data_IF_755246702139
#
_entry.id   IF_755246702139
#
_cell.length_a   1.000
_cell.length_b   1.000
_cell.length_c   1.000
_cell.angle_alpha   90.00
_cell.angle_beta   90.00
_cell.angle_gamma   90.00
#
_symmetry.space_group_name_H-M   'P 1'
#
loop_
_entity.id
_entity.type
_entity.pdbx_description
1 polymer ?
#
# COMPACT_ATOMS: atom_id res chain seq x y z
N UNK A 1 -28.66 -18.02 -7.08
CA UNK A 1 -28.13 -16.35 -7.06
C UNK A 1 -27.99 -15.27 -6.29
N UNK A 2 -28.54 -15.43 -4.84
CA UNK A 2 -28.51 -14.68 -3.49
C UNK A 2 -26.73 -15.18 -2.99
N UNK A 3 -26.69 -16.77 -3.46
CA UNK A 3 -26.03 -17.17 -2.08
C UNK A 3 -24.19 -16.51 -3.35
N UNK A 4 -23.95 -16.50 -4.36
CA UNK A 4 -23.12 -16.57 -5.19
C UNK A 4 -22.79 -14.71 -4.91
N UNK A 5 -24.15 -13.92 -4.99
CA UNK A 5 -24.15 -12.51 -4.49
C UNK A 5 -23.20 -12.23 -3.12
N UNK A 6 -23.91 -12.95 -2.18
CA UNK A 6 -22.65 -12.67 -0.48
C UNK A 6 -21.42 -13.09 -0.38
N UNK A 7 -21.42 -13.87 -1.66
CA UNK A 7 -19.69 -14.96 -1.66
C UNK A 7 -18.94 -13.91 -2.64
N UNK A 8 -19.49 -13.09 -3.46
CA UNK A 8 -18.79 -11.92 -3.87
C UNK A 8 -18.51 -11.10 -2.53
N UNK A 9 -19.41 -10.34 -2.14
CA UNK A 9 -19.06 -9.65 -1.27
C UNK A 9 -18.25 -9.68 -0.16
N UNK A 10 -18.18 -10.95 0.07
CA UNK A 10 -17.23 -11.80 1.50
C UNK A 10 -16.15 -11.70 0.88
N UNK A 11 -15.81 -11.87 -0.01
CA UNK A 11 -14.36 -12.21 -0.95
C UNK A 11 -14.15 -11.05 -1.25
N UNK A 12 -14.39 -9.77 -2.07
CA UNK A 12 -14.14 -8.64 -1.87
C UNK A 12 -14.08 -7.70 -0.97
N UNK A 13 -14.57 -8.17 0.42
CA UNK A 13 -14.62 -7.27 1.62
C UNK A 13 -13.46 -8.03 2.12
N UNK A 14 -12.99 -9.34 2.51
CA UNK A 14 -11.92 -9.78 2.70
C UNK A 14 -10.28 -8.82 2.46
N UNK A 15 -10.63 -9.48 0.83
CA UNK A 15 -9.37 -9.13 -0.35
C UNK A 15 -9.31 -7.26 0.20
N UNK A 16 -10.24 -6.82 0.07
CA UNK A 16 -9.91 -4.94 -0.04
C UNK A 16 -9.39 -4.82 1.95
N UNK A 17 -9.51 -5.30 2.58
CA UNK A 17 -9.22 -5.66 4.23
C UNK A 17 -7.78 -6.14 4.42
N UNK A 18 -7.44 -6.75 3.46
CA UNK A 18 -6.42 -8.09 4.09
C UNK A 18 -5.42 -6.55 3.03
N UNK A 19 -5.38 -5.96 1.71
CA UNK A 19 -4.72 -5.14 0.98
C UNK A 19 -4.57 -4.25 1.69
N UNK A 20 -5.30 -3.80 2.76
CA UNK A 20 -5.32 -2.55 3.11
C UNK A 20 -4.20 -2.73 4.31
N UNK A 21 -4.19 -3.72 4.84
CA UNK A 21 -3.22 -4.06 6.32
C UNK A 21 -2.25 -4.17 5.70
N UNK A 22 -2.33 -5.17 4.63
CA UNK A 22 -0.49 -4.91 4.14
C UNK A 22 -0.08 -3.57 3.32
N UNK A 23 -1.20 -2.76 2.67
CA UNK A 23 -0.63 -1.14 2.80
C UNK A 23 0.00 -0.67 4.07
N UNK A 24 -0.48 -0.74 4.80
CA UNK A 24 -0.17 0.00 6.33
C UNK A 24 1.35 -1.05 7.10
N UNK A 25 1.38 -2.32 6.80
CA UNK A 25 2.99 -2.84 7.09
C UNK A 25 3.77 -2.04 5.99
N UNK A 26 3.45 -2.21 4.08
CA UNK A 26 4.08 -1.92 3.52
C UNK A 26 4.86 -0.26 4.00
N UNK A 27 4.26 0.19 4.12
CA UNK A 27 4.06 2.14 4.13
C UNK A 27 5.17 1.93 5.29
N UNK A 28 5.16 1.08 6.78
CA UNK A 28 6.18 1.21 7.33
C UNK A 28 7.46 0.34 7.67
N UNK A 29 7.87 -0.70 6.36
CA UNK A 29 8.70 -1.45 6.31
C UNK A 29 9.84 -0.35 6.25
N UNK A 30 11.11 -0.61 6.74
CA UNK A 30 12.05 0.08 6.33
C UNK A 30 13.35 -0.45 5.04
N UNK A 31 12.45 -1.86 4.83
CA UNK A 31 13.10 -2.42 3.66
C UNK A 31 12.38 -2.37 2.53
N UNK A 32 12.35 -0.84 1.83
CA UNK A 32 12.16 -0.60 0.27
C UNK A 32 13.04 -1.12 -0.52
N UNK A 33 14.44 -0.68 -0.27
CA UNK A 33 15.93 -0.45 -0.64
C UNK A 33 16.89 -1.08 0.19
N UNK A 34 17.55 -1.84 -0.23
CA UNK A 34 18.71 -2.73 0.50
C UNK A 34 19.88 -1.91 -0.06
N UNK A 35 20.99 -1.11 0.47
CA UNK A 35 21.86 -0.50 -0.18
C UNK A 35 23.13 -1.36 0.29
N UNK A 36 23.55 -1.81 -0.50
CA UNK A 36 25.33 -2.43 -0.30
C UNK A 36 26.33 -1.12 -0.13
N UNK A 37 26.94 -1.31 1.13
CA UNK A 37 27.60 -0.20 1.57
C UNK A 37 29.20 -0.81 1.60
N UNK A 38 30.30 -0.73 1.21
CA UNK A 38 32.01 -1.18 1.41
C UNK A 38 31.89 -0.61 2.39
N UNK A 39 33.16 -1.38 2.36
CA UNK A 39 34.07 -0.82 3.91
C UNK A 39 34.66 0.74 4.03
N UNK A 40 34.13 1.67 5.13
CA UNK A 40 34.25 2.73 4.87
C UNK A 40 35.11 2.69 6.42
N UNK A 41 35.72 4.47 6.61
CA UNK A 41 36.41 4.50 8.01
C UNK A 41 35.57 4.42 9.00
N UNK A 42 34.38 4.49 8.75
CA UNK A 42 32.89 4.84 10.06
C UNK A 42 32.06 3.24 9.82
N UNK A 43 32.04 2.49 8.60
CA UNK A 43 31.33 1.11 8.51
C UNK A 43 32.10 0.29 8.65
N UNK A 44 31.64 -0.87 8.80
CA UNK A 44 32.26 -2.39 8.01
C UNK A 44 31.38 -2.46 7.57
N UNK A 45 31.58 -3.02 5.85
CA UNK A 45 30.87 -3.79 5.25
C UNK A 45 29.65 -4.15 5.38
N UNK A 46 28.27 -3.75 4.77
CA UNK A 46 27.24 -4.17 5.49
C UNK A 46 26.11 -3.63 4.34
N UNK A 47 24.47 -4.08 5.03
CA UNK A 47 23.44 -3.35 4.24
C UNK A 47 23.17 -2.63 4.97
N UNK A 48 22.38 -1.29 4.34
CA UNK A 48 21.69 -0.49 4.94
C UNK A 48 20.33 -0.72 4.49
N UNK A 49 19.21 -0.62 5.47
CA UNK A 49 17.83 -0.61 4.82
C UNK A 49 17.45 0.48 4.67
N UNK A 50 16.70 0.60 3.36
CA UNK A 50 16.47 2.30 3.25
C UNK A 50 14.89 1.95 3.15
N UNK A 51 14.13 2.56 4.11
CA UNK A 51 12.43 2.40 3.66
C UNK A 51 12.12 4.55 3.30
N UNK A 52 10.95 4.79 3.36
CA UNK A 52 10.34 5.64 3.13
C UNK A 52 10.12 6.75 4.39
N UNK A 53 10.13 6.01 5.58
CA UNK A 53 9.81 6.46 6.90
C UNK A 53 10.83 6.34 8.21
N UNK A 54 11.92 5.90 7.72
CA UNK A 54 13.11 5.24 8.67
C UNK A 54 14.19 4.85 7.58
N UNK A 55 15.77 4.78 7.96
CA UNK A 55 16.65 4.22 7.28
C UNK A 55 17.05 3.22 8.39
N UNK A 56 17.54 2.05 8.66
CA UNK A 56 18.04 1.54 9.21
C UNK A 56 19.42 0.46 8.70
N UNK A 57 20.72 0.95 9.74
CA UNK A 57 21.73 0.76 9.56
C UNK A 57 22.67 -0.40 9.94
N UNK A 58 23.63 -1.16 9.40
CA UNK A 58 23.93 -2.31 9.83
C UNK A 58 24.81 -2.53 11.22
N UNK A 59 24.19 -3.41 11.87
CA UNK A 59 24.71 -3.49 13.03
C UNK A 59 26.35 -3.30 13.22
N UNK A 60 27.21 -3.56 12.49
CA UNK A 60 28.70 -3.35 12.56
C UNK A 60 29.30 -1.82 12.37
N UNK A 61 28.56 -1.17 12.91
CA UNK A 61 28.85 0.48 12.96
C UNK A 61 30.48 0.60 13.63
N UNK A 62 31.52 1.32 12.80
CA UNK A 62 32.33 1.06 13.85
C UNK A 62 33.07 2.08 15.00
N UNK A 63 32.06 3.33 15.40
CA UNK A 63 31.13 3.56 16.34
C UNK A 63 30.62 3.61 17.55
N UNK A 64 30.28 2.12 17.04
CA UNK A 64 28.83 1.54 17.89
C UNK A 64 29.97 0.12 18.80
N UNK A 65 31.13 0.18 19.22
CA UNK A 65 31.48 -0.36 20.10
C UNK A 65 30.91 -1.40 20.89
N UNK A 66 30.09 -0.58 21.34
CA UNK A 66 29.54 -1.35 23.35
C UNK A 66 28.17 -2.40 23.03
N UNK A 67 27.11 -1.92 21.87
CA UNK A 67 26.08 -2.71 21.83
C UNK A 67 26.30 -2.86 20.81
N UNK A 68 25.56 -4.35 20.05
CA UNK A 68 24.83 -4.56 18.84
C UNK A 68 23.60 -3.89 18.24
N UNK A 69 23.07 -2.75 18.77
CA UNK A 69 22.04 -2.09 18.93
C UNK A 69 21.52 -2.05 17.13
N UNK A 70 21.33 -2.38 16.24
CA UNK A 70 20.40 -1.45 14.90
C UNK A 70 20.09 -0.47 15.22
N UNK A 71 20.78 0.68 15.01
CA UNK A 71 20.19 2.38 15.01
C UNK A 71 19.62 1.95 13.78
N UNK A 72 18.21 2.88 14.14
CA UNK A 72 17.31 3.04 13.27
C UNK A 72 17.18 4.36 13.09
N UNK A 73 16.96 5.31 12.16
CA UNK A 73 16.85 6.66 11.94
C UNK A 73 15.84 7.12 11.36
N UNK A 74 14.23 7.79 12.44
CA UNK A 74 13.46 8.04 11.40
C UNK A 74 13.20 9.00 11.01
N UNK A 75 12.75 9.34 9.50
CA UNK A 75 12.68 10.30 8.85
C UNK A 75 11.08 11.32 9.21
N UNK A 76 11.47 12.59 9.29
CA UNK A 76 10.42 13.26 9.34
C UNK A 76 9.44 13.48 7.72
N UNK A 77 8.12 14.07 7.68
CA UNK A 77 7.38 14.37 6.44
C UNK A 77 8.40 15.60 5.85
N UNK A 78 8.45 15.06 4.95
CA UNK A 78 9.28 15.98 3.70
C UNK A 78 10.29 16.77 4.05
N UNK A 79 11.56 15.66 4.43
CA UNK A 79 12.88 16.15 4.63
C UNK A 79 13.19 16.90 3.44
N UNK A 80 13.87 18.06 3.84
CA UNK A 80 15.16 18.63 2.38
C UNK A 80 15.65 17.78 1.67
N UNK A 81 16.48 16.61 2.05
CA UNK A 81 17.32 15.72 1.58
C UNK A 81 16.35 14.91 0.52
N UNK A 82 15.26 14.69 0.30
CA UNK A 82 14.72 13.25 -0.07
C UNK A 82 14.47 13.49 -1.29
N UNK A 83 14.70 12.63 -2.85
CA UNK A 83 14.65 12.59 -4.00
C UNK A 83 12.78 13.20 -4.20
N UNK A 84 12.34 13.71 -4.99
CA UNK A 84 10.71 13.96 -4.81
C UNK A 84 9.85 12.11 -5.37
N UNK A 85 10.50 11.57 -6.24
CA UNK A 85 9.94 9.89 -5.30
C UNK A 85 10.09 9.59 -3.95
N UNK A 86 10.52 10.13 -3.31
CA UNK A 86 10.25 9.68 -1.82
C UNK A 86 9.12 10.40 -1.06
N UNK A 87 9.52 11.84 -1.76
CA UNK A 87 8.24 13.09 -1.16
C UNK A 87 6.64 12.05 -1.41
N UNK A 88 6.48 12.28 -2.80
CA UNK A 88 5.81 11.39 -3.21
C UNK A 88 5.37 10.50 -2.89
N UNK A 89 6.12 9.43 -2.49
CA UNK A 89 5.84 7.82 -1.93
C UNK A 89 5.37 8.26 -0.57
N UNK A 90 5.62 9.71 0.50
CA UNK A 90 4.98 9.64 1.44
C UNK A 90 3.56 10.27 1.31
N UNK A 91 3.23 11.04 0.69
CA UNK A 91 2.18 11.67 0.02
C UNK A 91 1.06 9.97 -0.23
N UNK A 92 1.70 9.61 -1.35
CA UNK A 92 0.79 8.52 -2.39
C UNK A 92 0.37 7.51 -0.96
N UNK A 93 1.07 7.01 -0.30
CA UNK A 93 0.88 5.59 0.78
C UNK A 93 0.12 6.36 1.83
N UNK A 94 0.17 7.56 2.35
CA UNK A 94 -0.89 8.04 3.53
C UNK A 94 -2.13 8.41 2.80
N UNK A 95 -2.13 8.79 1.37
CA UNK A 95 -3.68 9.24 0.70
C UNK A 95 -4.21 7.29 0.51
N UNK A 96 -2.94 6.05 0.49
CA UNK A 96 -3.81 5.03 0.24
C UNK A 96 -4.12 4.06 1.44
N UNK A 97 -3.68 4.89 2.42
CA UNK A 97 -3.99 4.60 3.93
C UNK A 97 -5.32 5.13 4.78
N UNK A 98 -5.91 6.32 4.67
CA UNK A 98 -6.99 6.98 4.58
C UNK A 98 -7.98 5.95 3.19
N UNK A 99 -7.56 6.19 2.05
CA UNK A 99 -8.76 5.79 1.00
C UNK A 99 -9.11 4.30 1.13
N UNK A 100 -8.17 3.48 1.34
CA UNK A 100 -8.57 2.52 2.08
C UNK A 100 -9.44 2.27 3.31
N UNK A 101 -9.37 2.80 4.19
CA UNK A 101 -10.03 2.86 5.39
C UNK A 101 -11.55 2.78 5.20
N UNK A 102 -11.43 3.94 4.40
CA UNK A 102 -13.05 4.46 3.85
C UNK A 102 -13.53 3.79 3.14
N UNK A 103 -12.86 2.66 1.93
CA UNK A 103 -13.02 1.65 1.69
C UNK A 103 -14.00 0.23 2.84
N UNK A 104 -13.02 0.21 3.35
CA UNK A 104 -13.94 -1.11 4.48
C UNK A 104 -14.78 -0.32 5.20
N UNK A 105 -14.77 1.11 5.57
CA UNK A 105 -16.16 1.63 6.28
C UNK A 105 -17.56 1.56 5.49
N UNK A 106 -17.31 2.03 4.05
CA UNK A 106 -18.50 1.88 3.24
C UNK A 106 -18.63 0.55 2.51
N UNK A 107 -17.93 -0.70 2.54
CA UNK A 107 -18.16 -1.93 2.26
C UNK A 107 -18.65 -2.83 3.35
N UNK A 108 -18.48 -2.29 4.86
CA UNK A 108 -18.85 -3.06 5.96
C UNK A 108 -20.06 -2.40 6.27
N UNK A 109 -20.50 -0.87 6.22
CA UNK A 109 -22.11 -0.27 6.29
C UNK A 109 -23.28 -1.23 6.05
N UNK A 110 -22.98 -1.81 4.54
CA UNK A 110 -24.21 -2.48 3.93
C UNK A 110 -24.57 -4.03 4.42
N UNK A 111 -23.84 -4.97 5.15
CA UNK A 111 -24.11 -5.92 5.48
C UNK A 111 -24.67 -5.63 7.07
N UNK A 112 -24.49 -4.69 7.78
CA UNK A 112 -24.28 -4.49 9.32
C UNK A 112 -25.82 -3.64 8.84
N UNK A 113 -25.93 -2.90 8.48
CA UNK A 113 -27.44 -2.08 8.25
C UNK A 113 -28.30 -3.36 7.99
N UNK A 114 -28.19 -3.71 6.90
CA UNK A 114 -29.10 -4.93 6.37
C UNK A 114 -29.54 -6.05 7.58
N UNK A 115 -28.17 -6.13 8.45
CA UNK A 115 -28.76 -7.69 9.65
C UNK A 115 -29.77 -6.82 10.36
N UNK A 116 -29.34 -5.13 10.97
CA UNK A 116 -30.49 -4.51 11.32
C UNK A 116 -31.69 -4.02 10.44
N UNK A 117 -31.93 -4.19 9.38
CA UNK A 117 -33.17 -3.97 8.52
C UNK A 117 -33.03 -2.25 8.33
N UNK A 118 -32.38 -1.64 8.41
CA UNK A 118 -32.32 0.19 8.40
C UNK A 118 -32.21 0.13 7.02
N UNK A 119 -31.54 0.13 6.09
CA UNK A 119 -31.07 0.20 4.81
C UNK A 119 -32.17 -0.22 3.67
N UNK A 120 -31.80 0.70 2.50
CA UNK A 120 -32.88 0.50 0.84
C UNK A 120 -31.57 -0.64 0.55
N UNK A 121 -31.48 -1.44 -0.35
CA UNK A 121 -31.07 -2.23 -1.47
C UNK A 121 -30.26 -1.30 -2.36
N UNK A 122 -31.35 0.03 -2.16
CA UNK A 122 -30.14 0.90 -3.66
C UNK A 122 -29.38 1.63 -2.66
N UNK A 123 -29.52 2.04 -1.52
CA UNK A 123 -28.63 2.54 -0.67
C UNK A 123 -27.05 1.70 -0.38
N UNK A 124 -27.69 0.56 -0.34
CA UNK A 124 -26.43 -0.95 -0.07
C UNK A 124 -25.46 -0.83 -1.17
N UNK A 125 -25.97 -0.77 -2.71
CA UNK A 125 -25.67 -0.58 -3.90
C UNK A 125 -24.42 1.05 -4.16
N UNK A 126 -25.13 1.55 -3.36
CA UNK A 126 -24.37 3.03 -3.88
C UNK A 126 -23.23 2.53 -3.12
N UNK A 127 -23.12 2.51 -1.52
CA UNK A 127 -22.24 2.21 -0.42
C UNK A 127 -21.32 1.14 -1.18
N UNK A 128 -21.38 0.34 -1.32
CA UNK A 128 -20.44 -0.71 -1.98
C UNK A 128 -19.76 -0.13 -3.48
N UNK A 129 -20.48 0.29 -3.85
CA UNK A 129 -19.50 1.42 -5.16
C UNK A 129 -18.75 2.52 -4.68
N UNK A 130 -19.20 3.28 -3.76
CA UNK A 130 -18.27 3.86 -3.05
C UNK A 130 -17.29 3.09 -2.59
N UNK A 131 -17.14 2.46 -2.19
CA UNK A 131 -16.03 1.68 -0.95
C UNK A 131 -15.54 1.00 -2.52
N UNK A 132 -15.74 0.44 -3.45
CA UNK A 132 -15.34 -0.40 -4.34
C UNK A 132 -14.39 1.03 -5.39
N UNK A 133 -14.75 1.91 -5.71
CA UNK A 133 -13.64 3.22 -6.12
C UNK A 133 -12.55 3.39 -5.14
N UNK A 134 -13.12 3.58 -4.05
CA UNK A 134 -11.83 4.10 -3.06
C UNK A 134 -11.13 3.01 -2.99
N UNK A 135 -11.26 1.69 -2.98
CA UNK A 135 -10.24 0.77 -2.92
C UNK A 135 -9.40 0.92 -4.30
N UNK A 136 -9.91 0.98 -5.30
CA UNK A 136 -9.58 0.97 -6.80
C UNK A 136 -8.57 2.69 -6.72
N UNK A 137 -8.61 3.59 -6.03
CA UNK A 137 -7.75 4.88 -5.85
C UNK A 137 -6.61 4.30 -5.00
N UNK A 138 -7.38 3.66 -3.84
CA UNK A 138 -6.38 3.57 -2.82
C UNK A 138 -4.75 2.66 -3.05
N UNK A 139 -5.25 1.15 -4.23
CA UNK A 139 -4.66 0.80 -5.04
C UNK A 139 -3.85 0.87 -6.00
N UNK A 140 -4.22 1.93 -6.56
CA UNK A 140 -2.93 2.86 -7.66
C UNK A 140 -2.26 3.86 -6.77
N UNK A 141 -2.87 4.10 -5.90
CA UNK A 141 -1.87 5.02 -4.47
C UNK A 141 -0.49 4.09 -4.04
N UNK A 142 -0.93 2.94 -3.80
CA UNK A 142 -0.20 2.40 -3.34
C UNK A 142 1.24 1.59 -4.36
N UNK A 143 0.48 1.29 -6.16
CA UNK A 143 1.32 0.31 -6.88
C UNK A 143 2.15 1.79 -7.27
N UNK A 144 1.95 2.82 -7.77
CA UNK A 144 2.43 4.07 -8.62
C UNK A 144 3.90 4.66 -7.71
N UNK A 145 4.17 4.36 -6.21
CA UNK A 145 5.16 4.95 -5.35
C UNK A 145 6.36 3.55 -5.96
N UNK A 146 4.92 2.04 -5.18
CA UNK A 146 6.50 0.97 -5.90
C UNK A 146 6.98 0.73 -6.79
N UNK A 147 6.17 0.73 -7.51
CA UNK A 147 7.00 0.89 -9.44
C UNK A 147 7.92 1.49 -9.50
N UNK A 148 7.80 3.14 -8.94
CA UNK A 148 8.93 3.90 -9.39
C UNK A 148 9.98 3.86 -7.95
N UNK A 149 10.05 3.18 -7.01
CA UNK A 149 11.04 2.90 -6.21
C UNK A 149 11.80 1.61 -6.47
N UNK A 150 11.07 0.62 -7.47
CA UNK A 150 11.48 -1.21 -8.14
C UNK A 150 12.44 -0.49 -9.48
N UNK A 151 11.79 0.71 -10.13
CA UNK A 151 12.32 1.19 -11.58
C UNK A 151 13.89 2.06 -11.18
N UNK A 152 13.75 2.23 -9.54
CA UNK A 152 14.89 3.41 -9.13
C UNK A 152 15.71 2.49 -8.28
N UNK A 153 15.24 1.03 -8.08
CA UNK A 153 16.49 0.22 -7.73
C UNK A 153 17.21 -0.61 -8.53
N UNK A 154 16.39 -0.59 -9.29
CA UNK A 154 17.11 -1.40 -10.83
C UNK A 154 18.08 -0.16 -11.76
N UNK A 155 17.82 0.88 -11.52
CA UNK A 155 18.83 1.98 -12.31
C UNK A 155 19.93 2.40 -11.22
N UNK A 156 19.97 2.02 -9.93
CA UNK A 156 20.92 2.07 -9.20
C UNK A 156 20.90 4.00 -8.64
N UNK A 157 19.43 4.23 -8.67
CA UNK A 157 19.91 5.52 -8.27
C UNK A 157 20.05 6.00 -6.71
N UNK A 158 20.54 7.06 -6.69
CA UNK A 158 21.03 7.21 -5.09
C UNK A 158 20.17 8.17 -4.65
N UNK A 159 20.16 8.59 -3.64
CA UNK A 159 19.46 9.72 -2.22
C UNK A 159 20.36 10.47 -2.03
N UNK A 160 20.38 11.57 -1.82
CA UNK A 160 21.77 12.56 -1.43
C UNK A 160 21.31 12.65 -0.03
N UNK A 161 21.64 11.62 0.82
CA UNK A 161 22.01 11.69 2.29
C UNK A 161 23.07 12.78 2.63
N UNK A 162 22.24 13.91 4.03
CA UNK A 162 23.09 14.22 4.66
C UNK A 162 24.37 13.73 5.53
N UNK A 163 25.87 14.07 5.28
CA UNK A 163 27.08 14.17 5.80
C UNK A 163 26.28 13.73 7.14
N UNK A 164 25.77 13.63 8.24
CA UNK A 164 25.41 13.38 9.45
C UNK A 164 25.52 11.97 9.44
N UNK A 165 24.53 11.39 8.49
CA UNK A 165 24.20 9.96 8.20
C UNK A 165 25.56 9.11 7.94
N UNK A 166 26.70 9.34 7.54
CA UNK A 166 28.04 8.92 7.69
C UNK A 166 27.63 7.98 6.42
N UNK A 167 26.75 8.04 5.24
CA UNK A 167 26.39 7.09 4.20
C UNK A 167 27.05 7.78 2.71
N UNK A 168 28.11 6.65 2.20
CA UNK A 168 28.23 6.99 0.97
C UNK A 168 27.49 7.70 -0.22
N UNK A 169 27.87 8.83 -0.59
CA UNK A 169 26.93 9.30 -1.72
C UNK A 169 26.03 8.22 -2.86
N UNK A 170 27.19 7.40 -3.04
CA UNK A 170 26.42 5.85 -3.85
C UNK A 170 26.93 4.99 -3.13
N UNK A 171 25.05 3.75 -3.59
CA UNK A 171 25.68 2.49 -2.67
C UNK A 171 26.35 1.78 -3.98
N UNK A 172 27.26 0.45 -3.41
CA UNK A 172 27.49 0.01 -4.42
C UNK A 172 26.75 -0.58 -5.00
N UNK A 173 25.69 -1.16 -4.83
CA UNK A 173 24.95 -2.35 -4.93
C UNK A 173 23.60 -1.92 -4.72
N UNK A 174 22.20 -1.73 -5.09
CA UNK A 174 21.17 -1.96 -4.91
C UNK A 174 20.48 -3.51 -4.68
N UNK A 175 19.60 -3.66 -4.30
CA UNK A 175 18.60 -4.52 -4.20
C UNK A 175 17.04 -4.58 -3.85
N UNK A 176 16.23 -4.81 -4.53
CA UNK A 176 14.77 -4.87 -3.77
C UNK A 176 14.74 -5.63 -2.46
N UNK A 177 14.24 -4.68 -1.48
CA UNK A 177 13.82 -5.00 -0.21
C UNK A 177 12.09 -5.67 0.38
N UNK A 178 11.94 -6.74 0.72
CA UNK A 178 10.49 -7.01 0.99
C UNK A 178 9.03 -6.40 1.14
N UNK A 179 9.55 -4.88 1.22
CA UNK A 179 8.02 -3.61 1.14
C UNK A 179 7.68 -4.10 0.07
N UNK A 180 8.81 -3.63 -1.41
CA UNK A 180 7.90 -3.86 -2.81
C UNK A 180 6.70 -4.95 -2.94
N UNK A 181 7.33 -6.49 -2.80
CA UNK A 181 6.61 -7.24 -3.20
C UNK A 181 5.38 -7.20 -2.64
N UNK A 182 5.52 -6.75 -1.31
CA UNK A 182 4.11 -6.65 -0.19
C UNK A 182 3.27 -5.38 -0.75
N UNK A 183 3.81 -4.65 -1.36
CA UNK A 183 3.22 -2.96 -1.49
C UNK A 183 3.11 -3.70 -3.12
N UNK A 184 3.14 -4.40 -4.17
CA UNK A 184 2.68 -5.06 -5.07
C UNK A 184 1.65 -6.11 -4.54
N UNK A 185 1.60 -6.98 -4.11
CA UNK A 185 0.60 -7.86 -3.51
C UNK A 185 -0.78 -6.97 -2.65
N UNK A 186 -0.48 -5.89 -1.95
CA UNK A 186 -1.48 -4.68 -1.31
C UNK A 186 -2.15 -4.43 -2.65
N UNK A 187 -1.62 -3.45 -3.41
CA UNK A 187 -2.29 -3.39 -4.75
C UNK A 187 -2.88 -3.92 -5.26
N UNK A 188 -2.83 -4.69 -5.46
CA UNK A 188 -3.20 -6.13 -6.54
C UNK A 188 -4.39 -6.50 -5.48
N UNK A 189 -4.35 -6.79 -4.34
CA UNK A 189 -5.62 -7.17 -3.61
C UNK A 189 -6.87 -5.97 -3.55
N UNK A 190 -6.18 -4.50 -3.69
CA UNK A 190 -7.25 -3.55 -3.16
C UNK A 190 -8.03 -3.46 -4.85
N UNK A 191 -7.32 -3.54 -5.92
CA UNK A 191 -7.89 -3.03 -7.38
C UNK A 191 -9.08 -4.62 -7.27
N UNK A 192 -8.22 -5.53 -7.17
CA UNK A 192 -9.60 -6.64 -7.30
C UNK A 192 -10.94 -6.56 -6.58
N UNK A 193 -10.28 -6.08 -5.33
CA UNK A 193 -11.23 -6.01 -4.27
C UNK A 193 -12.53 -5.00 -5.03
N UNK A 194 -11.77 -3.50 -5.63
CA UNK A 194 -13.22 -2.88 -6.11
C UNK A 194 -13.23 -3.41 -7.69
N UNK A 195 -12.85 -4.30 -8.13
CA UNK A 195 -13.51 -4.70 -9.39
C UNK A 195 -14.40 -5.62 -8.70
N UNK A 196 -14.74 -6.35 -7.80
CA UNK A 196 -15.74 -7.06 -7.61
C UNK A 196 -16.68 -6.37 -6.85
N UNK A 197 -16.83 -5.02 -6.05
CA UNK A 197 -17.28 -4.44 -5.64
C UNK A 197 -18.10 -3.35 -6.83
N UNK A 198 -17.33 -2.99 -7.89
CA UNK A 198 -18.24 -2.61 -9.21
C UNK A 198 -18.84 -3.63 -9.46
N UNK A 199 -18.54 -5.08 -10.06
CA UNK A 199 -19.31 -5.92 -10.76
C UNK A 199 -20.72 -6.61 -10.12
N UNK A 200 -20.35 -6.73 -8.92
CA UNK A 200 -21.78 -7.09 -8.46
C UNK A 200 -22.96 -5.74 -8.27
N UNK A 201 -22.88 -4.91 -9.15
CA UNK A 201 -23.85 -3.79 -9.86
C UNK A 201 -24.84 -4.36 -10.86
N UNK A 202 -23.82 -5.06 -11.52
CA UNK A 202 -24.27 -5.90 -12.87
C UNK A 202 -25.54 -6.61 -12.94
N UNK A 203 -25.74 -7.61 -11.93
CA UNK A 203 -26.98 -8.46 -11.97
C UNK A 203 -28.41 -7.30 -11.49
N UNK A 204 -27.68 -6.58 -10.64
CA UNK A 204 -29.64 -5.68 -9.83
C UNK A 204 -29.93 -5.12 -10.95
N UNK A 205 -28.73 -4.30 -11.93
CA UNK A 205 -29.38 -3.47 -12.94
C UNK A 205 -30.13 -4.41 -14.59
N UNK A 206 -29.98 -5.35 -14.53
CA UNK A 206 -30.20 -6.18 -15.55
C UNK A 206 -31.92 -6.78 -15.02
N UNK A 207 -32.01 -6.69 -13.59
CA UNK A 207 -33.73 -6.90 -13.10
C UNK A 207 -34.64 -5.72 -13.89
N UNK A 208 -34.37 -4.67 -13.74
CA UNK A 208 -35.03 -3.66 -13.93
C UNK A 208 -35.25 -3.30 -15.44
N UNK A 209 -34.50 -3.71 -16.63
CA UNK A 209 -35.02 -3.58 -18.02
C UNK A 209 -35.54 -5.26 -18.58
N UNK A 210 -36.57 -5.72 -17.72
CA UNK A 210 -37.59 -6.49 -18.30
C UNK A 210 -38.72 -6.33 -17.61
N UNK A 211 -39.25 -5.19 -18.01
CA UNK A 211 -41.03 -5.03 -17.64
C UNK A 211 -41.59 -5.88 -18.71
N UNK A 212 -41.94 -6.84 -17.56
CA UNK A 212 -42.86 -7.77 -18.37
C UNK A 212 -43.56 -7.44 -19.46
N UNK A 213 -43.96 -7.43 -20.45
CA UNK A 213 -44.60 -7.99 -21.57
C UNK A 213 -46.27 -8.50 -21.02
N UNK A 214 -46.99 -8.26 -21.24
CA UNK A 214 -47.83 -8.36 -20.46
C UNK A 214 -48.63 -8.68 -22.01
N UNK A 215 -49.03 -10.03 -22.88
CA UNK A 215 -49.19 -10.63 -23.77
C UNK A 215 -50.86 -9.94 -23.79
N UNK A 216 -51.13 -8.94 -24.85
CA UNK A 216 -52.26 -9.14 -25.77
C UNK A 216 -52.20 -8.20 -27.08
#
# INVERSE_FOLDING_TARGET
>A
MLIACFTFQLVGFSLGSLGWILSCITTRHAEWRLWLVDNTTIFSSGIAHVGIWKICFPPNLKTSSDYGIVCCHEFNFNENFFPVEMFLAQILLLIATFLGALGIFFTFLPPWHFYMGTIRKTQAICLFLAGGILYIIAGLCVLVPVSWNFYSVANNSSIPFPPSFHLPSFPVAQRIGIAIPLGISSGLMLLISGIIFLYIRSPVTSIRVNPMNPRS
#
